data_IF_928110337650
#
_entry.id   IF_928110337650
#
_cell.length_a   1.000
_cell.length_b   1.000
_cell.length_c   1.000
_cell.angle_alpha   90.00
_cell.angle_beta   90.00
_cell.angle_gamma   90.00
#
_symmetry.space_group_name_H-M   'P 1'
#
loop_
_entity.id
_entity.type
_entity.pdbx_description
1 polymer ?
#
# COMPACT_ATOMS: atom_id res chain seq x y z
N UNK A 1 0.90 -17.86 -12.02
CA UNK A 1 0.90 -17.25 -10.52
C UNK A 1 0.26 -16.07 -10.66
N UNK A 2 -0.63 -15.62 -10.06
CA UNK A 2 -1.14 -13.82 -9.90
C UNK A 2 -0.15 -13.43 -9.39
N UNK A 3 -0.71 -12.08 -10.32
CA UNK A 3 0.67 -10.67 -9.60
C UNK A 3 0.06 -10.27 -8.75
N UNK A 4 1.66 -9.90 -7.89
CA UNK A 4 1.40 -9.53 -6.59
C UNK A 4 1.04 -7.92 -6.30
N UNK A 5 0.03 -7.24 -5.30
CA UNK A 5 -0.29 -5.75 -5.42
C UNK A 5 -0.23 -5.66 -4.16
N UNK A 6 0.54 -4.65 -3.61
CA UNK A 6 0.23 -3.46 -2.23
C UNK A 6 -0.53 -2.60 -2.12
N UNK A 7 -1.26 -2.86 -1.42
CA UNK A 7 -2.33 -1.83 -0.65
C UNK A 7 -1.73 -0.86 0.44
N UNK A 8 -1.57 0.46 0.18
CA UNK A 8 -0.57 1.26 0.68
C UNK A 8 -1.51 2.26 0.96
N UNK A 9 -1.19 2.96 2.81
CA UNK A 9 -1.69 4.22 2.95
C UNK A 9 -1.06 5.02 3.00
N UNK A 10 -2.06 6.73 2.62
CA UNK A 10 -1.06 7.21 2.24
C UNK A 10 -2.20 8.74 2.36
N UNK A 11 -1.41 10.33 3.30
CA UNK A 11 -2.48 11.38 3.67
C UNK A 11 -2.06 12.16 2.18
N UNK A 12 -3.47 12.21 1.71
CA UNK A 12 -3.98 12.88 0.33
C UNK A 12 -3.97 14.45 0.63
N UNK A 13 -3.79 15.00 1.83
CA UNK A 13 -3.32 16.03 2.26
C UNK A 13 -2.14 16.47 2.41
N UNK A 14 -0.91 15.94 2.78
CA UNK A 14 0.20 16.15 3.54
C UNK A 14 1.13 15.19 2.58
N UNK A 15 0.73 14.71 1.69
CA UNK A 15 1.26 13.63 0.67
C UNK A 15 1.86 12.47 1.29
N UNK A 16 2.16 12.24 2.85
CA UNK A 16 2.73 11.46 3.60
C UNK A 16 2.21 10.03 3.23
N UNK A 17 3.43 9.28 3.16
CA UNK A 17 3.41 7.58 3.49
C UNK A 17 2.68 7.36 4.96
N UNK A 18 1.81 6.02 4.60
CA UNK A 18 1.82 5.40 6.03
C UNK A 18 2.05 3.93 6.13
N UNK A 19 2.61 3.72 4.33
CA UNK A 19 3.45 2.62 4.76
C UNK A 19 2.43 1.35 3.66
N UNK A 20 2.79 0.34 3.61
CA UNK A 20 2.30 -0.68 3.04
C UNK A 20 1.62 -1.98 4.11
N UNK A 21 0.34 -1.83 3.40
CA UNK A 21 -0.22 -2.18 4.61
C UNK A 21 -0.72 -3.80 4.46
N UNK A 22 -1.23 -4.25 3.38
CA UNK A 22 -0.65 -5.70 2.87
C UNK A 22 -0.77 -6.18 1.58
N UNK A 23 0.05 -7.05 1.29
CA UNK A 23 0.76 -7.55 0.09
C UNK A 23 -0.58 -9.00 -0.73
N UNK A 24 -0.98 -8.96 -1.45
CA UNK A 24 -2.20 -10.12 -1.49
C UNK A 24 -1.91 -10.34 -3.18
N UNK A 25 -2.07 -11.54 -3.53
CA UNK A 25 -2.48 -12.31 -4.38
C UNK A 25 -3.19 -11.70 -5.56
N UNK A 26 -3.12 -10.63 -6.70
CA UNK A 26 -3.73 -10.56 -8.02
C UNK A 26 -4.63 -9.29 -7.15
N UNK A 27 -5.42 -8.51 -8.55
CA UNK A 27 -6.11 -6.97 -8.56
C UNK A 27 -7.15 -7.37 -7.81
N UNK A 28 -7.98 -8.31 -8.19
CA UNK A 28 -9.28 -8.50 -7.25
C UNK A 28 -9.33 -8.48 -6.03
N UNK A 29 -8.02 -9.83 -5.08
CA UNK A 29 -8.19 -9.81 -4.30
C UNK A 29 -7.63 -7.76 -3.65
N UNK A 30 -6.67 -7.51 -4.16
CA UNK A 30 -6.72 -5.98 -4.02
C UNK A 30 -7.70 -5.37 -3.72
N UNK A 31 -8.29 -4.90 -4.93
CA UNK A 31 -10.34 -4.26 -4.58
C UNK A 31 -10.53 -4.31 -3.46
N UNK A 32 -11.01 -5.71 -3.29
CA UNK A 32 -12.08 -6.47 -2.38
C UNK A 32 -11.39 -6.26 -0.97
N UNK A 33 -9.88 -6.43 -0.83
CA UNK A 33 -9.31 -6.15 0.84
C UNK A 33 -9.62 -4.17 0.88
N UNK A 34 -8.82 -3.70 -0.21
CA UNK A 34 -9.32 -1.81 -0.31
C UNK A 34 -10.46 -1.43 -0.23
N UNK A 35 -11.47 -1.81 -0.28
CA UNK A 35 -13.11 -1.60 -0.17
C UNK A 35 -13.20 -1.99 1.35
N UNK A 36 -12.83 -3.04 2.20
CA UNK A 36 -12.64 -3.58 3.22
C UNK A 36 -11.82 -1.90 4.26
N UNK A 37 -11.22 -2.03 3.98
CA UNK A 37 -9.95 -1.37 4.96
C UNK A 37 -10.73 0.10 4.33
N UNK A 38 -11.30 0.90 3.54
CA UNK A 38 -12.04 1.92 3.29
C UNK A 38 -13.42 2.02 3.98
N UNK A 39 -14.32 0.69 4.21
CA UNK A 39 -15.41 0.75 4.56
C UNK A 39 -14.72 0.53 6.05
N UNK A 40 -14.12 -0.28 7.12
CA UNK A 40 -13.50 0.15 8.43
C UNK A 40 -12.58 1.13 8.21
N UNK A 41 -12.27 2.05 7.95
CA UNK A 41 -11.44 3.32 8.24
C UNK A 41 -12.69 4.37 8.95
N UNK A 42 -12.00 4.70 10.23
CA UNK A 42 -12.29 5.24 11.40
C UNK A 42 -12.61 6.92 10.42
N UNK A 43 -12.88 7.79 11.31
CA UNK A 43 -13.63 9.04 11.30
C UNK A 43 -12.71 10.11 11.57
N UNK A 44 -12.09 9.68 12.11
CA UNK A 44 -10.92 10.84 12.25
C UNK A 44 -9.61 10.69 11.20
N UNK A 45 -9.24 9.22 10.97
CA UNK A 45 -7.85 8.95 10.03
C UNK A 45 -8.71 9.68 8.50
N UNK A 46 -10.04 9.52 8.44
CA UNK A 46 -10.69 10.34 7.13
C UNK A 46 -10.71 11.82 6.43
N UNK A 47 -10.89 12.27 8.25
CA UNK A 47 -11.36 13.24 8.62
C UNK A 47 -9.47 14.06 8.23
N UNK A 48 -8.26 13.41 8.85
CA UNK A 48 -7.10 13.86 8.90
C UNK A 48 -6.62 13.73 7.06
N UNK A 49 -7.08 13.02 5.79
CA UNK A 49 -6.88 12.91 4.94
C UNK A 49 -6.15 11.96 4.54
N UNK A 50 -5.79 10.53 5.77
CA UNK A 50 -5.86 9.57 5.56
C UNK A 50 -6.45 8.54 4.21
N UNK A 51 -5.62 7.78 3.20
CA UNK A 51 -6.44 7.13 2.34
C UNK A 51 -5.70 5.60 1.73
N UNK A 52 -6.32 4.81 1.20
CA UNK A 52 -5.45 3.54 0.21
C UNK A 52 -5.30 3.61 -0.81
N UNK A 53 -4.44 3.46 -1.54
CA UNK A 53 -4.77 2.97 -3.04
C UNK A 53 -3.48 1.71 -3.58
N UNK A 54 -4.05 1.13 -4.29
CA UNK A 54 -3.24 -0.14 -4.93
C UNK A 54 -2.45 -0.22 -5.97
N UNK A 55 -0.90 -0.78 -5.41
CA UNK A 55 0.01 -0.45 -6.56
C UNK A 55 0.96 -1.83 -6.69
N UNK A 56 1.18 -2.55 -8.03
CA UNK A 56 1.59 -3.76 -8.35
C UNK A 56 3.37 -3.61 -7.68
N UNK A 57 3.04 -5.50 -7.36
CA UNK A 57 3.97 -5.16 -6.53
C UNK A 57 4.95 -6.56 -7.02
N UNK A 58 6.21 -6.53 -6.84
CA UNK A 58 7.19 -7.79 -6.65
C UNK A 58 7.40 -8.16 -5.63
N UNK A 59 6.40 -7.41 -4.64
CA UNK A 59 6.72 -8.38 -2.94
C UNK A 59 5.68 -9.78 -3.25
N UNK A 60 6.55 -11.16 -2.29
CA UNK A 60 4.94 -11.90 -1.98
C UNK A 60 4.40 -11.50 -1.04
N UNK A 61 2.92 -12.03 -1.68
CA UNK A 61 1.58 -12.21 -0.85
C UNK A 61 2.08 -12.71 0.84
N UNK A 62 1.79 -11.97 1.63
CA UNK A 62 1.65 -12.15 3.01
C UNK A 62 2.72 -11.94 3.31
N UNK A 63 3.54 -10.93 2.86
CA UNK A 63 5.00 -10.30 3.48
C UNK A 63 4.37 -9.49 4.40
N UNK A 64 5.25 -9.19 6.03
CA UNK A 64 4.72 -8.28 7.00
C UNK A 64 4.38 -6.95 6.36
N UNK A 65 3.94 -6.20 6.54
CA UNK A 65 3.81 -4.95 6.29
C UNK A 65 4.49 -3.87 6.44
N UNK A 66 5.56 -4.01 7.50
CA UNK A 66 6.73 -3.30 7.91
C UNK A 66 8.01 -3.56 6.86
N UNK A 67 7.82 -4.88 7.02
CA UNK A 67 9.18 -5.15 5.83
C UNK A 67 8.31 -4.57 4.73
N UNK A 68 7.52 -4.90 4.11
CA UNK A 68 7.09 -4.62 2.56
C UNK A 68 7.44 -2.94 2.60
N UNK A 69 6.90 -2.26 3.47
CA UNK A 69 7.55 -1.02 3.58
C UNK A 69 8.96 -0.40 3.85
N UNK A 70 10.04 -1.06 4.36
CA UNK A 70 11.01 -0.92 3.94
C UNK A 70 11.50 -1.53 2.76
N UNK A 71 11.12 -3.07 2.35
CA UNK A 71 11.57 -2.94 1.11
C UNK A 71 10.89 -2.16 -0.38
N UNK A 72 9.65 -1.36 -0.17
CA UNK A 72 9.55 -0.47 -0.98
C UNK A 72 9.99 0.40 -1.34
N UNK A 73 10.53 1.10 -0.35
CA UNK A 73 11.11 2.51 0.49
C UNK A 73 12.52 2.32 -0.40
N UNK A 74 13.30 0.97 0.07
CA UNK A 74 14.75 0.90 -0.58
C UNK A 74 14.88 0.80 -2.22
N UNK A 75 13.48 0.17 -3.27
CA UNK A 75 13.22 0.03 -4.41
C UNK A 75 12.87 1.36 -4.94
N UNK A 76 11.80 2.76 -4.47
CA UNK A 76 12.20 4.01 -5.07
C UNK A 76 13.32 4.73 -4.25
N UNK A 77 13.97 4.77 -3.72
CA UNK A 77 15.20 5.32 -3.20
C UNK A 77 16.64 4.63 -4.30
N UNK A 78 15.93 3.46 -4.80
CA UNK A 78 17.29 3.07 -5.82
C UNK A 78 16.81 3.73 -7.45
N UNK A 79 15.41 4.00 -7.49
CA UNK A 79 14.87 4.15 -8.97
C UNK A 79 15.55 5.48 -8.86
N UNK A 80 14.90 6.67 -7.88
CA UNK A 80 15.39 7.98 -7.62
C UNK A 80 16.79 8.23 -8.08
N UNK A 81 17.59 7.07 -7.84
CA UNK A 81 19.03 7.39 -7.60
C UNK A 81 19.61 7.02 -8.90
N UNK A 82 18.79 6.34 -10.07
CA UNK A 82 19.11 5.68 -11.68
C UNK A 82 18.31 7.09 -12.48
N UNK A 83 17.60 7.69 -12.16
CA UNK A 83 17.17 8.43 -12.89
C UNK A 83 18.19 9.71 -13.51
#
# INVERSE_FOLDING_TARGET
MSQPFAIIQYNCRTYESGGVVAVVPGKAAAQELLQSLERGQNEEDRYAGWRYFIEQSDLAPGTDAQQATKLRQMRLDRQDSEA
#
